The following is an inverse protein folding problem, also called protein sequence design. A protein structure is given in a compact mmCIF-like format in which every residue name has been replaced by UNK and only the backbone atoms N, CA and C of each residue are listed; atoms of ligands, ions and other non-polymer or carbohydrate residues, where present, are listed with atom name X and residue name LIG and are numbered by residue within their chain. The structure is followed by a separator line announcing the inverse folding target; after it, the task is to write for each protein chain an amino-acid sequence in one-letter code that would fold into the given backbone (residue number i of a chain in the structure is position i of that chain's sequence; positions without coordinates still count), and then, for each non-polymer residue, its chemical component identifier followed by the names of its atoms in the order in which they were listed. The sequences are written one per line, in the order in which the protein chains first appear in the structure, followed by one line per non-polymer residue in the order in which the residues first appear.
data_IF_403852256378
#
_entry.id   IF_403852256378
#
_cell.length_a   1.000
_cell.length_b   1.000
_cell.length_c   1.000
_cell.angle_alpha   90.00
_cell.angle_beta   90.00
_cell.angle_gamma   90.00
#
_symmetry.space_group_name_H-M   'P 1'
#
loop_
_entity.id
_entity.type
_entity.pdbx_description
1 polymer ?
#
# COMPACT_ATOMS: atom_id res chain seq x y z
N UNK A 1 -14.67 -8.09 -5.95
CA UNK A 1 -13.57 -9.06 -5.16
C UNK A 1 -14.04 -10.35 -6.43
N UNK A 2 -15.19 -10.73 -6.48
CA UNK A 2 -15.09 -12.34 -7.31
C UNK A 2 -14.59 -11.89 -8.36
N UNK A 3 -14.73 -10.80 -9.34
CA UNK A 3 -13.87 -10.74 -10.36
C UNK A 3 -12.28 -10.83 -10.93
N UNK A 4 -11.57 -9.74 -9.09
CA UNK A 4 -10.10 -10.34 -9.30
C UNK A 4 -9.91 -11.45 -9.21
N UNK A 5 -10.43 -12.23 -7.99
CA UNK A 5 -10.25 -13.65 -7.78
C UNK A 5 -10.02 -14.71 -9.22
N UNK A 6 -11.16 -14.32 -9.70
CA UNK A 6 -11.33 -14.87 -11.27
C UNK A 6 -10.58 -14.60 -12.48
N UNK A 7 -9.85 -13.13 -12.12
CA UNK A 7 -9.04 -13.42 -13.22
C UNK A 7 -7.28 -13.94 -13.03
N UNK A 8 -6.87 -15.16 -13.13
CA UNK A 8 -5.75 -15.60 -12.97
C UNK A 8 -4.26 -14.37 -12.75
N UNK A 9 -4.14 -13.61 -13.94
CA UNK A 9 -3.63 -12.41 -14.33
C UNK A 9 -3.28 -11.24 -13.96
N UNK A 10 -4.48 -10.91 -13.07
CA UNK A 10 -4.63 -9.98 -12.14
C UNK A 10 -4.62 -10.34 -10.55
N UNK A 11 -4.60 -11.82 -9.92
CA UNK A 11 -4.11 -12.12 -8.89
C UNK A 11 -2.44 -12.00 -8.64
N UNK A 12 -1.68 -12.91 -9.89
CA UNK A 12 -0.87 -12.88 -10.11
C UNK A 12 -0.08 -11.76 -10.10
N UNK A 13 -0.74 -10.62 -10.70
CA UNK A 13 0.35 -9.27 -10.84
C UNK A 13 0.01 -8.59 -9.57
N UNK A 14 -0.99 -8.76 -8.65
CA UNK A 14 -0.89 -7.96 -7.18
C UNK A 14 -0.21 -8.81 -6.04
N UNK A 15 -0.48 -10.41 -5.90
CA UNK A 15 0.84 -11.15 -5.63
C UNK A 15 1.73 -10.56 -5.87
N UNK A 16 2.72 -10.78 -6.97
CA UNK A 16 3.87 -10.55 -7.62
C UNK A 16 4.43 -9.02 -6.81
N UNK A 17 3.37 -8.22 -7.25
CA UNK A 17 3.78 -6.49 -6.71
C UNK A 17 3.73 -6.53 -5.73
N UNK A 18 3.23 -7.06 -4.61
CA UNK A 18 3.02 -6.99 -2.91
C UNK A 18 4.44 -7.82 -2.66
N UNK A 19 4.67 -9.26 -3.40
CA UNK A 19 5.92 -9.60 -2.76
C UNK A 19 7.28 -8.97 -3.00
N UNK A 20 7.06 -8.71 -4.51
CA UNK A 20 8.20 -7.29 -4.48
C UNK A 20 8.40 -6.07 -3.76
N UNK A 21 7.27 -5.23 -3.31
CA UNK A 21 7.26 -3.95 -2.54
C UNK A 21 7.81 -4.62 -1.08
N UNK A 22 7.48 -5.97 -0.47
CA UNK A 22 7.67 -6.58 0.63
C UNK A 22 8.89 -6.91 1.19
N UNK A 23 9.68 -7.31 -0.11
CA UNK A 23 11.20 -7.42 -0.46
C UNK A 23 11.73 -6.20 -0.38
N UNK A 24 11.72 -5.11 -0.65
CA UNK A 24 11.79 -3.77 -0.55
C UNK A 24 11.70 -3.14 0.65
N UNK A 25 10.73 -3.48 1.26
CA UNK A 25 10.17 -2.76 2.32
C UNK A 25 11.24 -4.01 3.78
N UNK A 26 11.28 -5.18 3.69
CA UNK A 26 12.35 -5.52 4.92
C UNK A 26 13.63 -4.82 4.53
N UNK A 27 13.75 -4.20 2.92
CA UNK A 27 16.01 -4.66 2.93
C UNK A 27 16.01 -3.48 3.06
N UNK A 28 15.49 -2.20 2.96
CA UNK A 28 15.70 -0.85 2.95
C UNK A 28 15.14 -0.14 4.11
N UNK A 29 16.83 0.57 4.63
CA UNK A 29 16.45 1.27 5.91
C UNK A 29 15.42 2.41 5.43
N UNK A 30 14.68 2.68 6.94
CA UNK A 30 14.08 4.18 6.69
C UNK A 30 14.51 5.33 6.29
N UNK A 31 13.79 5.82 5.24
CA UNK A 31 14.11 7.13 4.85
C UNK A 31 13.86 8.10 6.29
N UNK A 32 14.27 9.99 6.04
CA UNK A 32 14.16 10.50 6.98
C UNK A 32 12.73 10.72 6.85
N UNK A 33 12.03 10.54 5.88
CA UNK A 33 10.22 11.17 5.95
C UNK A 33 9.26 10.19 6.51
N UNK A 34 10.02 9.03 6.77
CA UNK A 34 9.70 7.60 6.98
C UNK A 34 9.18 7.70 8.30
N UNK A 35 11.12 8.05 8.59
CA UNK A 35 11.32 8.15 10.28
C UNK A 35 10.39 9.60 11.18
N UNK A 36 10.22 10.63 10.10
CA UNK A 36 9.13 11.73 10.70
C UNK A 36 7.45 10.70 10.35
N UNK A 37 7.23 10.85 9.94
CA UNK A 37 5.80 10.11 9.73
C UNK A 37 5.78 9.54 11.01
N UNK A 38 6.68 8.48 11.40
CA UNK A 38 6.62 7.61 12.70
C UNK A 38 6.13 8.57 13.58
N UNK A 39 6.98 9.78 14.12
CA UNK A 39 6.94 10.57 15.09
C UNK A 39 5.51 10.54 14.97
N UNK A 40 4.92 11.17 13.71
CA UNK A 40 3.51 11.66 13.57
C UNK A 40 2.64 10.48 14.35
N UNK A 41 3.06 9.03 14.17
CA UNK A 41 2.33 8.40 14.59
C UNK A 41 1.61 8.24 16.12
N UNK A 42 2.80 8.62 16.80
CA UNK A 42 2.68 9.33 18.13
C UNK A 42 1.88 10.06 18.64
N UNK A 43 2.07 11.30 17.75
CA UNK A 43 1.23 12.09 17.97
C UNK A 43 -0.35 12.35 16.83
N UNK A 44 -1.02 11.70 17.42
CA UNK A 44 -2.24 12.06 15.98
C UNK A 44 -3.23 13.47 16.19
N UNK A 45 -2.92 14.40 14.88
CA UNK A 45 -3.77 15.48 14.83
C UNK A 45 -4.39 15.09 13.44
N UNK A 46 -5.75 15.92 13.56
CA UNK A 46 -6.15 16.30 12.35
C UNK A 46 -5.47 17.00 10.99
N UNK A 47 -4.74 17.78 11.50
CA UNK A 47 -4.07 17.84 10.02
C UNK A 47 -1.99 18.54 10.97
N UNK A 48 -1.24 17.97 9.96
CA UNK A 48 0.36 18.19 10.45
C UNK A 48 0.46 19.56 9.08
N UNK A 49 1.60 20.21 10.05
CA UNK A 49 2.15 21.33 8.80
C UNK A 49 2.33 20.85 7.51
N UNK A 50 2.79 20.44 6.78
CA UNK A 50 3.22 19.53 5.96
C UNK A 50 2.53 18.58 5.07
N UNK A 51 1.31 17.25 5.60
CA UNK A 51 1.04 15.95 5.59
C UNK A 51 -0.29 16.00 6.31
N UNK A 52 -0.84 15.31 5.12
CA UNK A 52 -2.47 14.85 5.62
C UNK A 52 -2.32 14.45 6.76
N UNK A 53 -3.24 13.43 7.99
CA UNK A 53 -3.06 13.08 8.86
C UNK A 53 -3.01 10.76 8.65
N UNK A 54 -3.81 10.83 7.32
CA UNK A 54 -3.30 9.48 6.95
C UNK A 54 -2.04 9.21 6.83
N UNK A 55 -1.18 9.78 6.50
CA UNK A 55 0.29 9.76 6.77
C UNK A 55 1.02 8.89 8.17
N UNK A 56 0.57 9.61 9.11
CA UNK A 56 0.27 9.06 10.40
C UNK A 56 -0.46 7.84 10.68
N UNK A 57 -1.69 7.53 10.48
CA UNK A 57 -2.50 6.75 10.45
C UNK A 57 -1.54 5.34 9.90
N UNK A 58 -1.06 5.45 8.64
CA UNK A 58 -0.83 4.27 7.44
C UNK A 58 1.02 3.91 8.31
N UNK A 59 1.39 4.85 8.95
CA UNK A 59 2.49 4.45 9.36
C UNK A 59 2.20 4.16 11.24
N UNK A 60 1.51 4.42 11.48
CA UNK A 60 1.55 3.55 12.78
C UNK A 60 1.03 1.96 12.77
N UNK A 61 0.12 2.07 12.12
CA UNK A 61 -0.87 0.88 11.91
C UNK A 61 -0.05 -0.17 11.79
N UNK A 62 0.72 -0.86 11.37
CA UNK A 62 1.93 -2.29 12.11
C UNK A 62 2.52 -2.28 13.13
N UNK A 63 2.82 -0.38 13.75
CA UNK A 63 3.38 -0.85 14.72
C UNK A 63 2.23 -0.76 15.95
N UNK A 64 1.01 -0.48 15.98
CA UNK A 64 -0.08 -0.36 16.91
C UNK A 64 -0.29 -2.18 17.03
N UNK A 65 -0.47 -2.50 15.45
CA UNK A 65 -0.51 -4.17 15.87
C UNK A 65 0.08 -4.99 16.06
N UNK A 66 1.11 -4.63 15.65
CA UNK A 66 2.69 -5.95 16.64
C UNK A 66 3.45 -5.49 17.44
N UNK A 67 3.07 -3.97 18.11
CA UNK A 67 4.01 -3.66 19.19
C UNK A 67 5.65 -3.23 18.81
N UNK A 68 5.79 -4.25 17.18
CA UNK A 68 7.11 -3.60 16.77
C UNK A 68 7.73 -2.57 16.26
N UNK A 69 8.72 -2.00 16.08
CA UNK A 69 9.07 -0.68 15.01
C UNK A 69 10.26 -1.21 14.84
N UNK A 70 10.02 -1.55 13.44
CA UNK A 70 10.93 -1.86 12.31
C UNK A 70 10.24 -0.61 11.01
N UNK A 71 11.68 -1.19 9.93
CA UNK A 71 11.44 -0.69 8.65
C UNK A 71 9.96 -1.83 8.03
N UNK A 72 9.67 -2.55 8.18
CA UNK A 72 8.23 -2.99 7.55
C UNK A 72 7.46 -2.55 8.48
N UNK A 73 7.05 -2.61 9.34
CA UNK A 73 6.19 -1.92 10.84
C UNK A 73 5.67 -1.02 10.13
N UNK A 74 6.56 -0.04 9.82
CA UNK A 74 6.31 1.43 9.42
C UNK A 74 5.91 1.93 8.17
N UNK A 75 5.89 0.35 7.01
CA UNK A 75 5.56 0.35 5.96
C UNK A 75 4.18 -0.65 5.54
N UNK A 76 4.09 -1.33 6.77
CA UNK A 76 2.49 -2.37 6.49
C UNK A 76 1.47 -1.72 6.04
N UNK A 77 1.22 -0.65 7.06
CA UNK A 77 -0.15 0.20 6.42
C UNK A 77 -0.10 0.85 4.98
N UNK A 78 0.61 1.38 4.50
CA UNK A 78 1.34 1.86 2.99
C UNK A 78 1.15 0.71 2.19
N UNK A 79 1.43 -0.38 2.06
CA UNK A 79 1.25 -2.10 1.84
C UNK A 79 -0.17 -2.07 1.62
N UNK A 80 -0.46 -2.10 2.58
CA UNK A 80 -1.63 -2.54 2.75
C UNK A 80 -2.58 -1.59 1.09
N UNK A 81 -2.91 -0.43 1.91
CA UNK A 81 -3.77 0.93 0.94
C UNK A 81 -2.90 0.74 -0.39
N UNK A 82 -2.00 0.90 -0.94
CA UNK A 82 -1.41 0.79 -1.81
C UNK A 82 -2.31 -0.74 -2.68
N UNK A 83 -2.02 -1.51 -1.75
CA UNK A 83 -2.53 -3.22 -2.70
C UNK A 83 -4.22 -3.00 -2.76
N UNK A 84 -4.45 -2.39 -1.58
CA UNK A 84 -5.90 -2.00 -1.97
C UNK A 84 -6.59 -1.07 -3.09
N UNK A 85 -5.75 0.06 -3.11
CA UNK A 85 -5.74 0.77 -4.18
C UNK A 85 -5.36 -0.10 -5.75
N UNK A 86 -4.90 -0.60 -5.49
CA UNK A 86 -4.60 -1.53 -7.14
C UNK A 86 -5.53 -2.37 -7.49
N UNK A 87 -6.37 -2.91 -6.23
CA UNK A 87 -7.80 -4.11 -6.43
C UNK A 87 -8.72 -2.87 -7.34
N UNK A 88 -8.78 -1.44 -6.75
CA UNK A 88 -9.93 -0.92 -6.88
C UNK A 88 -9.71 -0.39 -8.17
N UNK A 89 -8.55 0.32 -8.68
CA UNK A 89 -8.00 0.67 -9.73
C UNK A 89 -8.34 -0.27 -11.04
N UNK A 90 -8.20 -1.46 -10.94
CA UNK A 90 -8.36 -2.67 -12.08
C UNK A 90 -9.72 -2.78 -11.95
N UNK A 91 -10.35 -2.90 -10.69
CA UNK A 91 -12.17 -3.08 -10.55
C UNK A 91 -12.78 -1.95 -11.60
N UNK A 92 -12.65 -0.71 -11.58
CA UNK A 92 -13.00 0.46 -12.51
C UNK A 92 -12.31 0.92 -13.51
N UNK A 93 -11.12 0.06 -13.81
CA UNK A 93 -10.70 -0.11 -15.20
C UNK A 93 -11.93 -1.17 -15.80
N UNK A 94 -11.66 -1.95 -15.25
CA UNK A 94 -12.72 -3.01 -16.03
C UNK A 94 -13.79 -2.87 -15.82
N UNK A 95 -14.44 -1.66 -14.79
CA UNK A 95 -16.07 -1.19 -15.44
C UNK A 95 -16.44 -0.90 -16.53
N UNK A 96 -15.21 0.22 -16.83
CA UNK A 96 -15.24 1.48 -17.47
C UNK A 96 -14.73 0.82 -18.67
N UNK A 97 -14.16 0.32 -18.74
CA UNK A 97 -12.99 -0.46 -20.31
C UNK A 97 -13.09 -1.79 -20.36
N UNK A 98 -12.32 -2.27 -20.80
CA UNK A 98 -12.29 -4.12 -21.31
C UNK A 98 -11.30 -4.59 -20.07
N UNK A 99 -11.22 -6.06 -20.79
CA UNK A 99 -10.20 -6.74 -19.85
C UNK A 99 -9.08 -6.58 -20.02
N UNK A 100 -8.71 -6.84 -20.90
CA UNK A 100 -6.64 -5.88 -21.52
C UNK A 100 -6.73 -5.23 -20.98
N UNK A 101 -7.69 -3.77 -21.27
CA UNK A 101 -7.40 -2.47 -20.74
C UNK A 101 -7.14 -2.52 -18.95
N UNK A 102 -7.80 -3.50 -18.40
CA UNK A 102 -7.79 -3.34 -16.75
C UNK A 102 -6.25 -4.26 -16.53
N UNK A 103 -6.27 -4.89 -17.31
CA UNK A 103 -4.84 -6.35 -17.34
C UNK A 103 -3.76 -5.22 -17.40
N UNK A 104 -3.75 -4.29 -18.14
CA UNK A 104 -2.75 -3.42 -18.49
C UNK A 104 -2.42 -2.33 -17.55
N UNK A 105 -3.80 -1.70 -17.35
CA UNK A 105 -3.63 -0.60 -15.99
C UNK A 105 -2.53 -1.52 -15.01
N UNK A 106 -3.14 -2.37 -14.48
CA UNK A 106 -3.06 -2.76 -13.45
C UNK A 106 -1.34 -3.33 -13.57
N UNK A 107 -0.78 -3.79 -14.35
CA UNK A 107 0.48 -4.06 -15.01
C UNK A 107 1.53 -2.90 -14.69
N UNK A 108 0.89 -1.81 -15.35
CA UNK A 108 1.99 -0.52 -15.14
C UNK A 108 2.01 -0.11 -14.01
N UNK A 109 0.70 -0.11 -13.30
CA UNK A 109 0.57 0.83 -11.90
C UNK A 109 1.37 -0.46 -10.62
N UNK A 110 1.41 -2.14 -10.80
CA UNK A 110 2.20 -2.40 -9.94
C UNK A 110 3.40 -2.14 -10.09
#
# INVERSE_FOLDING_TARGET
MTKIISDRIAVYLLIGGLLFRTIIALGLYPGYDEAYYYVYSHNLDWSYFDHPPIVAISTGFGTWITGLVNQFTIRFGTLLLYTGSLCLLYLTALKLFSLPVARMTLAIAT
#
